data_IF_891521925092
#
_entry.id   IF_891521925092
#
_cell.length_a   1.000
_cell.length_b   1.000
_cell.length_c   1.000
_cell.angle_alpha   90.00
_cell.angle_beta   90.00
_cell.angle_gamma   90.00
#
_symmetry.space_group_name_H-M   'P 1'
#
loop_
_entity.id
_entity.type
_entity.pdbx_description
1 polymer ?
#
# COMPACT_ATOMS: atom_id res chain seq x y z
N UNK A 1 74.23 -16.04 20.25
CA UNK A 1 73.22 -16.69 19.79
C UNK A 1 72.15 -17.03 20.36
N UNK A 2 70.78 -16.31 20.25
CA UNK A 2 70.47 -16.28 18.78
C UNK A 2 69.20 -15.22 19.55
N UNK A 3 68.50 -14.14 18.63
CA UNK A 3 67.68 -13.02 18.43
C UNK A 3 66.31 -13.41 19.14
N UNK A 4 65.73 -12.35 19.44
CA UNK A 4 64.86 -11.48 18.69
C UNK A 4 63.29 -12.73 18.71
N UNK A 5 62.09 -11.83 19.40
CA UNK A 5 61.20 -10.88 18.79
C UNK A 5 60.03 -11.13 19.53
N UNK A 6 59.62 -9.34 19.73
CA UNK A 6 58.13 -9.32 20.20
C UNK A 6 56.64 -10.10 19.14
N UNK A 7 56.54 -11.14 20.07
CA UNK A 7 55.10 -11.51 19.12
C UNK A 7 53.82 -10.10 19.46
N UNK A 8 53.77 -9.41 18.65
CA UNK A 8 52.40 -8.63 18.73
C UNK A 8 51.84 -9.19 18.33
N UNK A 9 50.79 -9.66 18.44
CA UNK A 9 49.40 -10.12 18.25
C UNK A 9 48.83 -9.30 17.40
N UNK A 10 49.03 -8.76 15.98
CA UNK A 10 48.28 -7.54 15.45
C UNK A 10 46.89 -8.43 15.02
N UNK A 11 46.02 -8.07 16.08
CA UNK A 11 44.29 -8.44 15.41
C UNK A 11 44.27 -7.73 14.51
N UNK A 12 44.30 -8.38 13.53
CA UNK A 12 43.72 -7.74 11.67
C UNK A 12 42.56 -7.25 12.04
N UNK A 13 42.06 -6.57 12.75
CA UNK A 13 41.12 -5.93 12.64
C UNK A 13 41.17 -5.38 11.11
N UNK A 14 39.77 -5.79 10.43
CA UNK A 14 39.45 -5.54 8.73
C UNK A 14 38.93 -4.08 9.38
N UNK A 15 40.02 -3.14 8.87
CA UNK A 15 40.04 -1.50 9.19
C UNK A 15 38.63 -1.28 7.86
N UNK A 16 37.49 -1.46 8.36
CA UNK A 16 36.26 -1.18 7.08
C UNK A 16 36.89 0.59 6.90
N UNK A 17 36.61 0.48 5.45
CA UNK A 17 37.56 1.59 5.20
C UNK A 17 36.12 2.71 5.04
N UNK A 18 36.43 3.94 5.58
CA UNK A 18 35.16 4.99 5.71
C UNK A 18 34.12 5.07 4.69
N UNK A 19 33.46 5.00 4.52
CA UNK A 19 32.83 5.66 3.37
C UNK A 19 32.75 6.99 2.19
N UNK A 20 33.25 7.22 1.52
CA UNK A 20 33.11 8.66 1.12
C UNK A 20 32.05 9.63 1.14
N UNK A 21 31.81 10.61 0.86
CA UNK A 21 30.61 11.09 0.69
C UNK A 21 29.50 11.28 -0.47
N UNK A 22 30.07 10.56 -2.06
CA UNK A 22 29.61 10.53 -2.86
C UNK A 22 29.37 8.87 -2.85
N UNK A 23 30.22 8.01 -2.21
CA UNK A 23 29.90 6.55 -1.75
C UNK A 23 28.14 6.56 -1.05
N UNK A 24 28.34 7.43 0.13
CA UNK A 24 27.02 7.45 0.69
C UNK A 24 26.02 8.03 -0.01
N UNK A 25 25.90 9.30 -0.55
CA UNK A 25 25.02 9.39 -1.86
C UNK A 25 24.40 8.59 -2.56
N UNK A 26 25.32 8.09 -3.60
CA UNK A 26 24.98 7.14 -4.18
C UNK A 26 24.23 6.08 -3.39
N UNK A 27 24.05 5.26 -2.35
CA UNK A 27 23.43 4.46 -1.54
C UNK A 27 22.45 4.69 -1.02
N UNK A 28 22.08 6.15 -1.19
CA UNK A 28 20.71 6.86 -0.71
C UNK A 28 19.96 7.47 -2.13
N UNK A 29 20.82 7.64 -3.05
CA UNK A 29 19.91 7.49 -4.39
C UNK A 29 19.37 6.16 -4.37
N UNK A 30 19.91 5.02 -4.33
CA UNK A 30 19.66 3.22 -4.42
C UNK A 30 18.57 3.43 -3.39
N UNK A 31 18.71 3.74 -2.34
CA UNK A 31 17.74 3.40 -1.41
C UNK A 31 16.15 4.25 -1.51
N UNK A 32 16.07 5.35 -2.11
CA UNK A 32 15.25 6.24 -2.82
C UNK A 32 14.79 5.38 -4.07
N UNK A 33 15.23 5.41 -4.99
CA UNK A 33 14.55 4.38 -6.65
C UNK A 33 13.84 3.41 -5.83
N UNK A 34 14.53 2.26 -4.85
CA UNK A 34 13.88 0.98 -4.38
C UNK A 34 12.84 1.74 -3.90
N UNK A 35 12.56 2.68 -2.97
CA UNK A 35 11.43 3.47 -1.72
C UNK A 35 10.13 3.87 -3.37
N UNK A 36 10.80 4.90 -4.38
CA UNK A 36 9.73 4.63 -5.18
C UNK A 36 9.20 3.50 -5.71
N UNK A 37 9.92 2.46 -6.27
CA UNK A 37 9.43 1.20 -6.74
C UNK A 37 8.22 0.41 -6.30
N UNK A 38 8.71 0.52 -4.87
CA UNK A 38 7.89 -0.31 -3.63
C UNK A 38 6.06 1.34 -3.50
N UNK A 39 6.64 2.41 -3.85
CA UNK A 39 5.50 2.88 -3.53
C UNK A 39 4.40 3.47 -4.98
N UNK A 40 5.08 2.75 -5.94
CA UNK A 40 4.68 2.58 -7.07
C UNK A 40 3.43 1.30 -7.63
N UNK A 41 4.07 -0.01 -6.75
CA UNK A 41 3.57 -0.96 -6.47
C UNK A 41 2.49 -1.06 -5.64
N UNK A 42 2.46 -0.03 -4.71
CA UNK A 42 1.52 -0.05 -3.39
C UNK A 42 0.30 0.86 -4.09
N UNK A 43 0.80 1.76 -4.86
CA UNK A 43 -0.04 2.90 -5.22
C UNK A 43 -0.81 1.65 -6.74
N UNK A 44 -0.69 0.67 -7.40
CA UNK A 44 -1.52 0.36 -8.48
C UNK A 44 -1.84 -0.91 -7.00
N UNK A 45 -2.19 -1.59 -5.93
CA UNK A 45 -2.65 -2.41 -5.72
C UNK A 45 -4.12 -1.78 -4.82
N UNK A 46 -3.40 -0.75 -4.17
CA UNK A 46 -4.67 0.38 -4.19
C UNK A 46 -5.84 0.66 -4.73
N UNK A 47 -5.84 1.13 -6.05
CA UNK A 47 -6.28 0.86 -7.30
C UNK A 47 -7.18 0.00 -7.42
N UNK A 48 -6.30 -1.33 -7.43
CA UNK A 48 -6.93 -3.15 -7.33
C UNK A 48 -7.94 -3.06 -6.58
N UNK A 49 -7.69 -2.96 -5.10
CA UNK A 49 -8.18 -2.90 -4.12
C UNK A 49 -9.90 -2.08 -4.32
N UNK A 50 -9.98 -1.18 -4.95
CA UNK A 50 -10.87 0.40 -4.35
C UNK A 50 -11.63 -0.43 -6.29
N UNK A 51 -11.07 -1.26 -6.74
CA UNK A 51 -12.02 -1.28 -7.99
C UNK A 51 -12.48 -2.66 -7.56
N UNK A 52 -12.20 -3.67 -6.62
CA UNK A 52 -12.74 -4.78 -5.92
C UNK A 52 -13.71 -4.50 -5.06
N UNK A 53 -13.82 -3.10 -3.72
CA UNK A 53 -14.49 -3.55 -2.77
C UNK A 53 -15.90 -2.18 -4.05
N UNK A 54 -15.20 -2.30 -5.41
CA UNK A 54 -16.70 -1.15 -5.67
C UNK A 54 -17.64 -2.94 -6.08
N UNK A 55 -16.81 -3.72 -6.92
CA UNK A 55 -17.48 -4.82 -7.20
C UNK A 55 -18.00 -5.37 -6.29
N UNK A 56 -17.73 -5.32 -4.96
CA UNK A 56 -18.10 -6.22 -4.19
C UNK A 56 -19.24 -5.43 -3.45
N UNK A 57 -19.12 -4.49 -3.56
CA UNK A 57 -20.47 -3.51 -2.67
C UNK A 57 -21.55 -3.11 -4.23
N UNK A 58 -21.48 -3.47 -5.20
CA UNK A 58 -22.30 -3.81 -5.82
C UNK A 58 -23.45 -4.97 -6.25
N UNK A 59 -22.36 -6.07 -5.65
CA UNK A 59 -23.24 -7.66 -5.66
C UNK A 59 -23.71 -7.69 -4.30
N UNK A 60 -23.17 -7.17 -3.20
CA UNK A 60 -24.22 -7.16 -1.89
C UNK A 60 -25.06 -6.22 -1.76
N UNK A 61 -25.27 -4.98 -2.63
CA UNK A 61 -26.50 -4.14 -3.16
C UNK A 61 -27.82 -5.29 -3.55
N UNK A 62 -27.64 -6.16 -4.94
CA UNK A 62 -28.39 -6.85 -5.44
C UNK A 62 -28.48 -7.75 -4.58
N UNK A 63 -27.54 -8.56 -3.54
CA UNK A 63 -28.01 -9.81 -2.52
C UNK A 63 -29.11 -9.43 -1.58
N UNK A 64 -29.21 -7.65 -1.36
CA UNK A 64 -29.90 -7.33 -0.18
C UNK A 64 -31.45 -7.16 -0.80
N UNK A 65 -31.16 -6.98 -2.25
CA UNK A 65 -32.55 -7.07 -3.32
C UNK A 65 -33.03 -7.69 -3.14
N UNK A 66 -32.76 -9.37 -3.32
CA UNK A 66 -33.06 -10.33 -3.64
C UNK A 66 -33.54 -10.90 -2.18
N UNK A 67 -33.47 -10.53 -1.35
CA UNK A 67 -33.54 -10.72 0.36
C UNK A 67 -34.96 -10.58 0.34
N UNK A 68 -35.11 -9.14 -0.07
CA UNK A 68 -36.38 -8.52 -0.11
C UNK A 68 -37.14 -8.85 -0.86
N UNK A 69 -37.16 -9.85 -2.19
CA UNK A 69 -37.33 -9.33 -3.01
C UNK A 69 -38.18 -8.86 -4.10
N UNK A 70 -37.34 -7.89 -3.98
CA UNK A 70 -37.50 -6.60 -4.53
C UNK A 70 -36.22 -6.24 -6.09
N UNK A 71 -37.07 -5.81 -6.67
CA UNK A 71 -35.55 -5.85 -8.30
C UNK A 71 -35.24 -4.59 -8.30
N UNK A 72 -34.92 -4.38 -9.29
CA UNK A 72 -34.13 -2.94 -9.59
C UNK A 72 -35.85 -2.08 -9.95
N UNK A 73 -36.80 -2.33 -10.49
CA UNK A 73 -37.90 -1.68 -11.13
C UNK A 73 -38.43 -1.62 -9.81
N UNK A 74 -38.63 -2.45 -8.88
CA UNK A 74 -39.67 -2.36 -7.65
C UNK A 74 -38.90 -1.51 -6.69
N UNK A 75 -37.44 -1.25 -6.89
CA UNK A 75 -37.11 -0.42 -5.92
C UNK A 75 -37.29 1.39 -6.10
N UNK A 76 -37.01 1.12 -7.66
CA UNK A 76 -37.35 2.85 -8.45
C UNK A 76 -38.77 3.10 -8.45
N UNK A 77 -39.71 2.02 -8.49
CA UNK A 77 -41.44 1.98 -7.89
C UNK A 77 -41.74 2.73 -6.85
N UNK A 78 -41.04 1.91 -5.98
CA UNK A 78 -41.36 2.65 -4.30
C UNK A 78 -40.28 3.66 -3.95
N UNK A 79 -39.48 4.13 -4.58
CA UNK A 79 -38.95 5.93 -4.75
C UNK A 79 -39.57 6.48 -5.47
N UNK A 80 -40.48 6.34 -6.11
CA UNK A 80 -41.06 7.02 -7.12
C UNK A 80 -42.48 7.89 -5.80
N UNK A 81 -43.05 6.24 -5.63
CA UNK A 81 -44.57 6.94 -4.65
C UNK A 81 -44.49 7.66 -3.43
N UNK A 82 -43.12 7.35 -2.73
CA UNK A 82 -42.45 7.77 -1.38
C UNK A 82 -42.17 9.38 -1.42
N UNK A 83 -41.64 9.64 -3.19
CA UNK A 83 -41.11 10.84 -3.12
C UNK A 83 -42.03 11.62 -2.29
N UNK A 84 -43.16 12.02 -2.63
CA UNK A 84 -44.01 12.62 -2.62
C UNK A 84 -44.66 13.04 -0.78
N UNK A 85 -44.11 11.99 -0.55
CA UNK A 85 -44.46 11.15 0.90
C UNK A 85 -43.57 11.56 2.12
N UNK A 86 -41.97 12.44 1.44
CA UNK A 86 -40.68 12.52 2.00
C UNK A 86 -41.48 14.50 2.29
N UNK A 87 -41.90 14.73 3.08
CA UNK A 87 -42.82 16.14 3.50
C UNK A 87 -41.29 17.05 3.48
N UNK A 88 -40.25 17.20 2.54
CA UNK A 88 -39.63 18.76 2.81
C UNK A 88 -40.47 20.04 3.46
N UNK A 89 -40.53 19.95 4.61
CA UNK A 89 -40.27 21.14 5.26
C UNK A 89 -39.29 22.16 4.52
N UNK A 90 -39.53 23.32 4.01
CA UNK A 90 -38.28 24.37 3.14
C UNK A 90 -37.57 24.54 4.27
#
# INVERSE_FOLDING_TARGET
MINEEHINQTNSSKSRRQKSTQERLDDKIKQLEKAQENQEALQKKIRMLKDDIAILEGKRQQEIMADYGIDLQGLEAILATHKDELGGEG
#
